data_IF_599004488412
#
_entry.id   IF_599004488412
#
_cell.length_a   1.000
_cell.length_b   1.000
_cell.length_c   1.000
_cell.angle_alpha   90.00
_cell.angle_beta   90.00
_cell.angle_gamma   90.00
#
_symmetry.space_group_name_H-M   'P 1'
#
loop_
_entity.id
_entity.type
_entity.pdbx_description
1 polymer ?
#
# COMPACT_ATOMS: atom_id res chain seq x y z
N UNK A 1 43.14 -16.49 1.06
CA UNK A 1 43.27 -15.60 0.84
C UNK A 1 42.13 -14.31 0.41
N UNK A 2 40.90 -14.76 -0.51
CA UNK A 2 39.82 -14.02 -0.99
C UNK A 2 39.20 -13.41 -0.35
N UNK A 3 38.88 -14.67 0.85
CA UNK A 3 38.01 -14.23 1.85
C UNK A 3 38.50 -13.36 2.39
N UNK A 4 39.42 -13.01 3.38
CA UNK A 4 40.38 -11.97 4.21
C UNK A 4 40.41 -10.51 3.38
N UNK A 5 40.55 -10.91 2.16
CA UNK A 5 40.36 -9.66 1.38
C UNK A 5 39.15 -9.26 1.69
N UNK A 6 38.15 -9.90 1.11
CA UNK A 6 36.65 -9.31 1.06
C UNK A 6 36.49 -8.72 2.43
N UNK A 7 36.58 -9.34 3.62
CA UNK A 7 36.16 -9.35 4.97
C UNK A 7 37.15 -7.75 5.16
N UNK A 8 38.26 -7.44 4.76
CA UNK A 8 38.78 -5.96 5.03
C UNK A 8 38.28 -4.94 3.65
N UNK A 9 37.61 -5.32 2.96
CA UNK A 9 36.93 -4.51 2.26
C UNK A 9 35.89 -4.27 2.68
N UNK A 10 35.25 -5.35 3.12
CA UNK A 10 33.89 -4.57 3.96
C UNK A 10 34.19 -4.06 5.22
N UNK A 11 34.89 -4.61 5.87
CA UNK A 11 35.47 -3.42 7.02
C UNK A 11 35.73 -1.98 6.62
N UNK A 12 36.42 -1.13 5.59
CA UNK A 12 37.25 -0.61 4.89
C UNK A 12 35.74 0.30 5.08
N UNK A 13 34.92 -0.30 4.13
CA UNK A 13 33.79 0.42 3.79
C UNK A 13 32.43 0.64 4.63
N UNK A 14 32.25 -0.11 5.47
CA UNK A 14 31.63 0.01 6.88
C UNK A 14 32.23 1.52 7.56
N UNK A 15 33.42 1.68 8.28
CA UNK A 15 34.13 2.52 8.44
C UNK A 15 34.09 3.87 7.30
N UNK A 16 34.30 3.87 6.43
CA UNK A 16 34.29 4.75 5.67
C UNK A 16 32.82 5.49 5.45
N UNK A 17 31.48 4.40 5.09
CA UNK A 17 30.14 5.26 5.68
C UNK A 17 29.89 5.65 6.83
N UNK A 18 30.22 4.93 8.30
CA UNK A 18 30.43 5.86 9.19
C UNK A 18 30.80 7.02 9.51
N UNK A 19 32.42 7.50 8.87
CA UNK A 19 32.41 8.54 8.64
C UNK A 19 31.89 9.81 7.86
N UNK A 20 31.45 9.46 6.66
CA UNK A 20 30.75 10.01 6.06
C UNK A 20 29.55 10.44 6.18
N UNK A 21 28.52 9.23 7.22
CA UNK A 21 27.45 9.68 8.13
C UNK A 21 27.63 10.50 9.05
N UNK A 22 28.80 10.70 10.03
CA UNK A 22 29.06 12.03 11.11
C UNK A 22 29.66 13.03 10.27
N UNK A 23 30.14 12.54 9.43
CA UNK A 23 30.70 14.53 8.84
C UNK A 23 29.10 14.68 8.05
N UNK A 24 28.15 14.46 7.39
CA UNK A 24 26.77 14.94 6.87
C UNK A 24 26.26 15.16 7.71
N UNK A 25 25.98 13.84 9.67
CA UNK A 25 25.20 15.12 10.34
C UNK A 25 25.38 16.08 10.93
N UNK A 26 27.10 15.97 10.97
CA UNK A 26 27.42 17.41 11.53
C UNK A 26 27.34 18.45 10.56
N UNK A 27 27.17 17.93 9.62
CA UNK A 27 27.09 19.31 8.75
C UNK A 27 25.51 20.13 8.49
N UNK A 28 24.41 18.85 8.60
CA UNK A 28 23.23 19.42 8.63
C UNK A 28 23.34 19.85 10.04
N UNK A 29 23.37 19.42 11.25
CA UNK A 29 23.04 19.97 12.46
C UNK A 29 23.47 21.67 12.65
N UNK A 30 24.99 22.01 11.69
CA UNK A 30 25.64 23.42 11.68
C UNK A 30 24.63 23.80 10.91
N UNK A 31 24.19 23.57 10.07
CA UNK A 31 23.42 24.36 8.60
C UNK A 31 21.77 24.58 9.85
N UNK A 32 20.76 23.65 9.94
CA UNK A 32 19.81 23.58 10.90
C UNK A 32 19.90 23.11 12.05
N UNK A 33 20.46 24.34 13.04
CA UNK A 33 20.42 24.04 14.66
C UNK A 33 19.14 24.24 14.97
N UNK A 34 17.85 24.02 14.76
CA UNK A 34 16.60 24.51 15.18
C UNK A 34 15.92 23.02 14.82
N UNK A 35 16.47 22.69 13.71
CA UNK A 35 15.93 20.82 13.67
C UNK A 35 16.49 19.76 14.49
N UNK A 36 18.23 20.33 15.01
CA UNK A 36 19.12 19.73 15.95
C UNK A 36 18.22 19.54 16.93
N UNK A 37 17.72 20.87 17.30
CA UNK A 37 17.24 20.61 18.68
C UNK A 37 16.24 19.94 19.23
N UNK A 38 15.01 19.46 18.04
CA UNK A 38 14.40 18.57 17.78
C UNK A 38 14.89 16.93 17.61
N UNK A 39 15.64 16.91 18.13
CA UNK A 39 16.10 15.20 18.40
C UNK A 39 14.46 14.72 18.21
N UNK A 40 14.60 13.49 17.19
CA UNK A 40 13.32 12.85 17.28
C UNK A 40 13.81 11.90 18.76
N UNK A 41 13.04 11.86 19.42
CA UNK A 41 12.68 11.20 20.59
C UNK A 41 12.84 9.54 19.82
N UNK A 42 14.36 9.18 20.33
CA UNK A 42 14.66 7.92 19.60
C UNK A 42 13.19 7.52 19.35
N UNK A 43 13.56 6.87 17.97
CA UNK A 43 12.32 5.83 17.51
C UNK A 43 12.39 4.63 18.48
N UNK A 44 11.72 4.63 19.50
CA UNK A 44 11.43 3.26 20.08
C UNK A 44 11.64 2.27 18.84
N UNK A 45 12.42 1.58 18.24
CA UNK A 45 12.39 0.76 17.33
C UNK A 45 11.03 -0.30 17.59
N UNK A 46 9.84 0.62 17.26
CA UNK A 46 9.03 0.14 17.70
C UNK A 46 8.81 -1.63 17.59
N UNK A 47 8.57 -2.74 18.18
CA UNK A 47 8.12 -4.14 18.12
C UNK A 47 7.12 -3.92 16.98
N UNK A 48 8.03 -4.93 15.90
CA UNK A 48 6.97 -4.68 14.73
C UNK A 48 5.68 -5.42 14.92
N UNK A 49 4.51 -4.33 15.36
CA UNK A 49 3.13 -4.88 16.42
C UNK A 49 2.71 -5.25 14.65
N UNK A 50 2.65 -6.81 14.70
CA UNK A 50 2.11 -7.64 13.95
C UNK A 50 0.62 -7.05 14.46
N UNK A 51 -0.35 -7.03 12.52
CA UNK A 51 -1.55 -7.32 12.86
C UNK A 51 -2.29 -8.47 13.27
N UNK A 52 -2.68 -8.24 14.56
CA UNK A 52 -3.30 -10.13 14.51
C UNK A 52 -4.48 -10.20 13.51
N UNK A 53 -4.45 -11.80 13.51
CA UNK A 53 -5.45 -12.46 12.59
C UNK A 53 -6.79 -11.49 12.98
N UNK A 54 -7.33 -11.11 14.10
CA UNK A 54 -8.67 -10.57 13.84
C UNK A 54 -8.44 -9.27 13.78
N UNK A 55 -7.47 -8.21 13.36
CA UNK A 55 -7.21 -6.93 12.56
C UNK A 55 -7.15 -7.29 11.35
N UNK A 56 -6.79 -8.27 10.50
CA UNK A 56 -7.32 -9.02 9.44
C UNK A 56 -8.34 -9.03 9.17
N UNK A 57 -9.03 -9.98 9.43
CA UNK A 57 -10.43 -10.30 9.63
C UNK A 57 -11.15 -8.76 9.88
N UNK A 58 -10.98 -7.87 10.62
CA UNK A 58 -11.67 -7.00 10.74
C UNK A 58 -11.82 -5.87 9.11
N UNK A 59 -10.19 -5.51 8.78
CA UNK A 59 -9.55 -4.83 7.56
C UNK A 59 -10.11 -5.45 6.25
N UNK A 60 -10.43 -6.48 6.31
CA UNK A 60 -11.12 -7.22 5.19
C UNK A 60 -12.52 -7.26 5.00
N UNK A 61 -13.42 -7.53 6.62
CA UNK A 61 -14.84 -7.17 6.39
C UNK A 61 -15.28 -5.50 5.85
N UNK A 62 -14.49 -4.46 6.60
CA UNK A 62 -14.48 -3.33 6.41
C UNK A 62 -14.39 -2.90 4.84
N UNK A 63 -13.19 -3.34 4.37
CA UNK A 63 -12.27 -3.21 3.30
C UNK A 63 -13.51 -4.02 1.73
N UNK A 64 -13.73 -4.75 2.67
CA UNK A 64 -15.24 -5.52 1.58
C UNK A 64 -16.49 -4.83 1.34
N UNK A 65 -16.91 -4.36 2.58
CA UNK A 65 -17.65 -3.58 2.84
C UNK A 65 -17.89 -1.87 1.86
N UNK A 66 -16.65 -1.24 2.37
CA UNK A 66 -16.54 0.14 1.79
C UNK A 66 -16.41 -0.08 0.23
N UNK A 67 -15.75 -1.49 0.21
CA UNK A 67 -15.29 -0.85 -1.51
C UNK A 67 -16.66 -1.51 -2.49
N UNK A 68 -17.30 -2.11 -2.27
CA UNK A 68 -18.64 -2.37 -2.90
C UNK A 68 -19.50 -1.57 -3.01
N UNK A 69 -19.28 -0.85 -1.54
CA UNK A 69 -20.24 0.53 -1.98
C UNK A 69 -19.50 1.97 -2.28
N UNK A 70 -18.41 2.21 -2.38
CA UNK A 70 -17.35 2.85 -3.47
C UNK A 70 -17.50 2.47 -4.94
N UNK A 71 -17.30 1.27 -5.76
CA UNK A 71 -17.75 0.87 -6.57
C UNK A 71 -18.85 0.82 -6.79
N UNK A 72 -19.71 0.77 -6.12
CA UNK A 72 -21.83 0.61 -7.04
C UNK A 72 -21.54 2.14 -7.49
N UNK A 73 -21.30 2.84 -6.26
CA UNK A 73 -21.39 4.67 -6.38
C UNK A 73 -20.36 5.16 -8.21
N UNK A 74 -19.61 4.25 -8.12
CA UNK A 74 -18.21 4.67 -9.22
C UNK A 74 -19.40 4.26 -10.71
N UNK A 75 -20.40 2.59 -10.64
CA UNK A 75 -20.65 2.66 -11.59
C UNK A 75 -22.02 3.76 -12.15
N UNK A 76 -22.44 4.00 -11.03
CA UNK A 76 -23.30 4.80 -11.00
C UNK A 76 -23.08 6.17 -11.84
N UNK A 77 -21.92 6.76 -11.11
CA UNK A 77 -21.37 7.62 -11.83
C UNK A 77 -20.69 7.65 -13.34
N UNK A 78 -20.25 6.57 -13.51
CA UNK A 78 -19.75 6.36 -14.82
C UNK A 78 -20.75 5.77 -16.03
N UNK A 79 -21.26 5.02 -15.49
CA UNK A 79 -22.04 3.54 -16.30
C UNK A 79 -23.42 4.15 -16.35
N UNK A 80 -23.72 5.05 -15.29
CA UNK A 80 -25.31 5.64 -15.10
C UNK A 80 -26.41 4.61 -14.81
N UNK A 81 -25.75 3.16 -14.13
CA UNK A 81 -26.48 2.24 -13.25
C UNK A 81 -26.01 1.89 -11.95
N UNK A 82 -27.40 1.55 -10.92
CA UNK A 82 -26.82 1.27 -9.77
C UNK A 82 -26.62 -0.25 -10.37
N UNK A 83 -25.48 -0.32 -10.05
CA UNK A 83 -24.49 -2.10 -9.93
C UNK A 83 -24.04 -2.26 -8.45
N UNK A 84 -23.92 -3.11 -7.53
CA UNK A 84 -23.37 -3.93 -6.69
C UNK A 84 -22.60 -4.83 -7.72
N UNK A 85 -21.03 -5.15 -7.21
CA UNK A 85 -20.12 -6.35 -7.55
C UNK A 85 -20.06 -6.60 -6.41
N UNK A 86 -20.76 -7.00 -5.35
CA UNK A 86 -20.93 -7.88 -4.39
C UNK A 86 -20.26 -9.44 -4.68
N UNK A 87 -19.59 -9.88 -4.16
CA UNK A 87 -18.98 -11.55 -4.32
C UNK A 87 -19.95 -12.42 -3.52
N UNK A 88 -21.02 -11.72 -2.72
CA UNK A 88 -22.30 -12.14 -2.14
C UNK A 88 -23.24 -12.13 -2.45
N UNK A 89 -24.09 -13.43 -1.72
CA UNK A 89 -25.62 -13.21 -2.13
C UNK A 89 -26.60 -12.08 -1.31
N UNK A 90 -25.58 -12.00 -0.38
CA UNK A 90 -26.39 -10.81 1.01
C UNK A 90 -25.66 -9.94 1.40
N UNK A 91 -26.09 -9.05 1.26
CA UNK A 91 -25.38 -7.53 1.75
C UNK A 91 -23.79 -7.16 0.47
N UNK A 92 -23.67 -5.99 0.99
CA UNK A 92 -22.60 -5.35 -0.09
C UNK A 92 -21.42 -5.61 0.33
N UNK A 93 -20.78 -6.30 -0.21
CA UNK A 93 -19.52 -7.27 -0.09
C UNK A 93 -18.79 -7.61 -0.88
N UNK A 94 -17.65 -7.26 -1.32
CA UNK A 94 -16.27 -7.28 -2.32
C UNK A 94 -15.56 -8.12 -1.78
N UNK A 95 -15.16 -9.54 -2.16
CA UNK A 95 -14.33 -10.15 -1.39
C UNK A 95 -13.06 -9.49 -2.00
N UNK A 96 -12.71 -9.16 -3.60
CA UNK A 96 -11.24 -8.30 -3.86
C UNK A 96 -11.44 -7.07 -3.32
N UNK A 97 -12.13 -6.72 -2.27
CA UNK A 97 -11.72 -4.84 -2.37
C UNK A 97 -11.56 -5.51 -0.97
N UNK A 98 -12.35 -6.55 0.03
CA UNK A 98 -11.64 -6.86 0.96
C UNK A 98 -10.10 -7.27 1.34
N UNK A 99 -10.02 -8.54 0.39
CA UNK A 99 -8.31 -8.13 0.48
C UNK A 99 -7.31 -7.22 -0.32
N UNK A 100 -7.99 -6.71 -0.65
CA UNK A 100 -6.98 -5.32 -1.30
C UNK A 100 -6.51 -4.05 -0.30
N UNK A 101 -8.01 -4.52 0.48
CA UNK A 101 -7.56 -3.30 1.60
C UNK A 101 -6.54 -4.27 2.74
N UNK A 102 -6.77 -5.49 3.14
CA UNK A 102 -6.14 -6.24 4.14
C UNK A 102 -4.22 -6.02 3.68
N UNK A 103 -4.67 -6.14 2.54
CA UNK A 103 -3.12 -6.51 2.04
C UNK A 103 -2.23 -5.30 2.07
N UNK A 104 -3.01 -4.18 1.52
CA UNK A 104 -2.36 -2.96 1.52
C UNK A 104 -1.76 -2.08 2.56
N UNK A 105 -2.80 -2.39 3.63
CA UNK A 105 -2.26 -2.35 4.68
C UNK A 105 -1.30 -2.71 5.27
N UNK A 106 -1.23 -4.20 5.23
CA UNK A 106 -0.11 -5.14 5.70
C UNK A 106 1.29 -4.54 4.60
N UNK A 107 1.39 -4.38 3.47
CA UNK A 107 2.39 -3.89 3.07
C UNK A 107 2.64 -2.24 3.03
N UNK A 108 1.94 -1.60 3.20
CA UNK A 108 2.17 -0.08 3.48
C UNK A 108 2.16 0.75 5.04
N UNK A 109 1.61 0.02 5.82
CA UNK A 109 1.68 0.39 7.12
C UNK A 109 3.07 0.32 7.79
N UNK A 110 4.08 0.12 7.76
CA UNK A 110 5.55 0.19 7.88
C UNK A 110 6.17 1.75 7.38
N UNK A 111 5.51 2.25 6.17
CA UNK A 111 5.80 2.95 5.59
C UNK A 111 4.88 4.31 5.58
N UNK A 112 3.64 4.13 6.73
CA UNK A 112 3.35 5.54 6.53
C UNK A 112 3.43 6.66 6.48
N UNK A 113 4.79 6.80 7.32
CA UNK A 113 5.49 7.93 7.12
C UNK A 113 5.97 8.64 5.97
N UNK A 114 6.22 7.81 5.17
CA UNK A 114 6.39 8.36 3.90
C UNK A 114 5.78 9.36 3.23
N UNK A 115 6.24 10.13 2.27
CA UNK A 115 5.39 11.02 1.57
C UNK A 115 4.49 10.88 0.72
N UNK A 116 3.31 11.31 0.32
CA UNK A 116 2.10 10.99 -0.60
C UNK A 116 2.37 10.67 -1.76
N UNK A 117 3.46 11.55 -2.11
CA UNK A 117 4.10 10.85 -3.57
C UNK A 117 4.35 9.23 -3.65
N UNK A 118 4.99 9.25 -2.17
CA UNK A 118 5.66 7.66 -2.10
C UNK A 118 4.39 6.44 -2.21
N UNK A 119 3.45 6.71 -1.25
CA UNK A 119 2.21 6.29 -0.94
C UNK A 119 1.38 6.15 -2.29
N UNK A 120 1.48 7.09 -3.03
CA UNK A 120 0.85 7.08 -4.34
C UNK A 120 1.38 6.39 -5.54
N UNK A 121 2.53 6.40 -5.93
CA UNK A 121 3.53 5.95 -6.67
C UNK A 121 3.17 4.02 -6.28
N UNK A 122 3.44 3.45 -5.11
CA UNK A 122 3.79 2.43 -4.63
C UNK A 122 2.09 1.56 -4.70
N UNK A 123 1.50 2.30 -4.14
CA UNK A 123 -0.32 2.09 -4.39
C UNK A 123 -0.68 1.93 -5.80
N UNK A 124 -0.20 2.60 -6.47
CA UNK A 124 -0.52 2.50 -8.30
C UNK A 124 0.21 1.42 -8.75
N UNK A 125 0.99 0.91 -8.38
CA UNK A 125 2.03 -0.57 -8.64
C UNK A 125 1.53 -1.24 -8.08
N UNK A 126 1.18 -1.64 -6.62
CA UNK A 126 0.49 -2.50 -6.04
C UNK A 126 -0.50 -2.83 -6.24
N UNK A 127 -1.63 -2.14 -6.66
CA UNK A 127 -2.79 -1.85 -7.04
C UNK A 127 -2.95 -2.65 -8.45
N UNK A 128 -1.88 -2.13 -9.67
CA UNK A 128 -1.84 -2.57 -10.91
C UNK A 128 -1.48 -4.16 -10.59
N UNK A 129 -0.50 -4.66 -9.77
CA UNK A 129 -0.48 -5.83 -9.90
C UNK A 129 -1.48 -6.71 -9.21
N UNK A 130 -2.19 -6.47 -8.21
CA UNK A 130 -2.99 -6.68 -7.68
C UNK A 130 -4.62 -6.81 -8.43
N UNK A 131 -5.09 -6.10 -8.97
CA UNK A 131 -5.63 -5.81 -10.22
C UNK A 131 -5.43 -6.99 -11.17
N UNK A 132 -4.57 -7.21 -11.79
CA UNK A 132 -4.13 -8.40 -12.69
C UNK A 132 -3.91 -9.22 -12.33
N UNK A 133 -3.51 -9.91 -11.30
CA UNK A 133 -3.41 -10.97 -10.19
C UNK A 133 -5.07 -11.72 -10.09
N UNK A 134 -5.82 -10.71 -9.70
CA UNK A 134 -7.23 -11.02 -9.23
C UNK A 134 -8.11 -11.00 -10.42
N UNK A 135 -7.51 -10.76 -11.92
CA UNK A 135 -8.41 -11.10 -13.47
C UNK A 135 -7.21 -12.47 -13.57
N UNK A 136 -6.42 -12.51 -13.36
CA UNK A 136 -5.86 -14.07 -13.89
C UNK A 136 -6.22 -14.95 -12.96
N UNK A 137 -6.48 -14.87 -11.86
CA UNK A 137 -7.17 -15.93 -10.65
C UNK A 137 -8.39 -16.04 -11.26
N UNK A 138 -9.17 -15.16 -11.09
CA UNK A 138 -10.87 -15.00 -11.63
C UNK A 138 -10.87 -15.84 -13.19
N UNK A 139 -10.09 -15.56 -14.02
CA UNK A 139 -10.14 -16.35 -15.48
C UNK A 139 -10.08 -18.19 -14.66
N UNK A 140 -8.58 -18.57 -14.10
CA UNK A 140 -8.35 -19.54 -13.69
C UNK A 140 -9.71 -20.43 -12.94
N UNK A 141 -10.10 -19.66 -12.18
CA UNK A 141 -10.53 -20.37 -11.45
C UNK A 141 -12.54 -20.51 -11.66
N UNK A 142 -12.90 -20.05 -12.63
CA UNK A 142 -14.07 -19.57 -12.94
C UNK A 142 -14.50 -19.34 -14.60
N UNK A 143 -13.22 -19.18 -15.39
CA UNK A 143 -13.61 -19.46 -16.71
C UNK A 143 -14.19 -17.95 -17.47
N UNK A 144 -13.94 -17.06 -16.61
CA UNK A 144 -14.40 -15.90 -16.73
C UNK A 144 -13.57 -14.66 -16.51
N UNK A 145 -13.53 -13.60 -16.94
CA UNK A 145 -12.92 -12.47 -16.25
C UNK A 145 -14.05 -11.62 -16.16
N UNK A 146 -14.50 -11.10 -14.68
CA UNK A 146 -15.20 -10.16 -14.11
C UNK A 146 -15.03 -8.51 -14.95
N UNK A 147 -13.96 -8.14 -15.50
CA UNK A 147 -14.07 -6.66 -15.82
C UNK A 147 -13.32 -7.19 -17.53
N UNK A 148 -13.00 -6.37 -18.42
CA UNK A 148 -12.43 -6.07 -19.29
C UNK A 148 -11.85 -4.63 -19.88
N UNK A 149 -10.75 -4.14 -20.11
CA UNK A 149 -10.06 -3.10 -20.73
C UNK A 149 -9.15 -2.81 -21.49
N UNK A 150 -9.98 -3.66 -22.55
CA UNK A 150 -8.91 -4.23 -23.96
C UNK A 150 -9.99 -2.74 -24.91
N UNK A 151 -10.52 -1.96 -24.46
CA UNK A 151 -10.89 -0.82 -25.26
C UNK A 151 -10.73 0.39 -24.76
N UNK A 152 -9.42 0.40 -23.72
CA UNK A 152 -9.39 1.39 -22.91
C UNK A 152 -7.58 1.55 -23.64
N UNK A 153 -6.94 2.50 -23.63
CA UNK A 153 -5.58 3.03 -24.15
C UNK A 153 -4.95 2.47 -22.97
N UNK A 154 -3.64 2.38 -22.49
CA UNK A 154 -2.69 1.63 -22.19
C UNK A 154 -3.01 0.98 -20.90
N UNK A 155 -3.84 -0.17 -21.81
CA UNK A 155 -4.20 -1.40 -20.57
C UNK A 155 -3.48 -2.11 -21.45
N UNK A 156 -2.89 -3.49 -20.46
CA UNK A 156 -2.07 -4.57 -20.36
C UNK A 156 -2.70 -5.84 -20.36
N UNK A 157 -3.44 -6.15 -21.52
CA UNK A 157 -3.86 -7.49 -21.72
C UNK A 157 -5.24 -7.50 -21.54
N UNK A 158 -5.81 -6.24 -21.67
CA UNK A 158 -7.08 -5.72 -20.79
C UNK A 158 -7.51 -6.06 -19.68
N UNK A 159 -6.60 -6.98 -18.67
CA UNK A 159 -6.70 -6.99 -17.41
C UNK A 159 -6.45 -5.89 -16.22
N UNK A 160 -5.85 -4.64 -16.78
CA UNK A 160 -5.23 -3.57 -16.03
C UNK A 160 -5.37 -2.44 -17.28
N UNK A 161 -5.37 -1.37 -16.63
CA UNK A 161 -5.45 -0.26 -17.25
C UNK A 161 -4.90 1.10 -16.23
N UNK A 162 -3.78 2.11 -17.12
CA UNK A 162 -3.27 2.87 -16.40
C UNK A 162 -3.86 3.81 -15.74
N UNK A 163 -4.86 4.06 -15.97
CA UNK A 163 -6.02 5.17 -15.43
C UNK A 163 -6.18 4.68 -14.11
N UNK A 164 -7.07 3.35 -13.97
CA UNK A 164 -7.38 2.58 -12.72
C UNK A 164 -6.24 2.44 -11.93
N UNK A 165 -5.11 2.08 -12.10
CA UNK A 165 -3.94 1.98 -11.56
C UNK A 165 -3.56 3.45 -10.87
N UNK A 166 -3.78 4.14 -11.23
CA UNK A 166 -3.67 5.78 -11.19
C UNK A 166 -5.06 5.79 -9.40
N UNK A 167 -6.02 5.71 -9.59
CA UNK A 167 -7.21 5.51 -8.81
C UNK A 167 -6.79 4.58 -7.34
N UNK A 168 -5.88 3.39 -7.55
CA UNK A 168 -5.73 2.63 -6.94
C UNK A 168 -4.53 3.54 -6.07
N UNK A 169 -3.86 4.04 -6.73
CA UNK A 169 -2.50 5.18 -6.35
C UNK A 169 -3.16 6.06 -4.84
N UNK A 170 -4.33 7.08 -5.37
CA UNK A 170 -5.30 7.56 -4.84
C UNK A 170 -5.86 7.28 -3.40
N UNK A 171 -6.63 6.07 -4.00
CA UNK A 171 -7.01 5.30 -2.65
C UNK A 171 -6.35 4.53 -1.96
N UNK A 172 -4.83 4.76 -2.13
CA UNK A 172 -3.74 4.05 -1.09
C UNK A 172 -3.28 5.32 -0.21
N UNK A 173 -2.98 6.24 -0.90
CA UNK A 173 -3.13 7.56 0.25
C UNK A 173 -4.36 8.01 0.85
N UNK A 174 -4.98 8.17 0.54
CA UNK A 174 -6.96 7.98 1.50
C UNK A 174 -6.94 7.22 2.56
N UNK A 175 -6.07 6.16 1.65
CA UNK A 175 -6.08 4.89 2.92
C UNK A 175 -5.52 5.00 4.52
N UNK A 176 -4.11 5.49 4.27
CA UNK A 176 -2.80 5.23 4.95
C UNK A 176 -2.77 6.68 5.78
N UNK A 177 -3.76 8.14 5.19
CA UNK A 177 -3.51 9.32 5.76
C UNK A 177 -5.02 9.00 7.26
N UNK A 178 -6.07 8.53 6.32
CA UNK A 178 -7.86 8.88 6.94
C UNK A 178 -8.06 7.87 6.90
N UNK A 179 -8.36 6.49 6.38
CA UNK A 179 -9.43 5.55 6.85
C UNK A 179 -8.19 4.19 7.64
N UNK A 180 -7.23 3.86 7.70
CA UNK A 180 -6.61 3.41 8.59
C UNK A 180 -6.18 3.55 9.87
N UNK A 181 -5.69 4.77 10.25
CA UNK A 181 -5.71 5.29 11.67
C UNK A 181 -7.36 5.23 12.33
N UNK A 182 -8.34 5.57 11.34
CA UNK A 182 -9.74 5.89 11.84
C UNK A 182 -9.74 4.34 12.26
N UNK A 183 -9.69 3.63 11.61
CA UNK A 183 -9.81 2.12 11.59
C UNK A 183 -8.99 1.95 13.10
N UNK A 184 -8.10 2.04 12.86
CA UNK A 184 -6.80 1.59 14.18
C UNK A 184 -7.49 2.13 15.67
N UNK A 185 -8.37 3.33 15.46
CA UNK A 185 -8.66 4.37 16.75
C UNK A 185 -10.40 3.46 17.01
N UNK A 186 -10.90 2.66 15.81
CA UNK A 186 -11.91 2.26 16.54
C UNK A 186 -12.21 0.90 17.21
N UNK A 187 -10.73 0.20 16.46
CA UNK A 187 -10.56 -1.35 16.89
C UNK A 187 -9.36 -1.25 18.28
N UNK A 188 -8.91 0.03 18.91
CA UNK A 188 -8.68 0.03 19.85
C UNK A 188 -9.22 0.16 21.26
N UNK A 189 -10.30 0.55 20.96
CA UNK A 189 -11.62 0.83 22.11
C UNK A 189 -12.51 -0.12 22.26
#
# INVERSE_FOLDING_TARGET
MLEQLNQKLEARSDTLRRRIAVYVEKRIQRAYPEAARQQPTAVQKGEIDFLSAADLLWLFVIGAFLGDMVETVFCRLTAGVWMSRSSLVWGPFSVVWGLALAMATVLLRQNQDKSDRYLFAFGTVLGGVYEYVCSAVTELLFGTVFWDYSKFKFNLGGRINLLYCFFWGIAAVLWMRYGYPLVLRLMKK
#
